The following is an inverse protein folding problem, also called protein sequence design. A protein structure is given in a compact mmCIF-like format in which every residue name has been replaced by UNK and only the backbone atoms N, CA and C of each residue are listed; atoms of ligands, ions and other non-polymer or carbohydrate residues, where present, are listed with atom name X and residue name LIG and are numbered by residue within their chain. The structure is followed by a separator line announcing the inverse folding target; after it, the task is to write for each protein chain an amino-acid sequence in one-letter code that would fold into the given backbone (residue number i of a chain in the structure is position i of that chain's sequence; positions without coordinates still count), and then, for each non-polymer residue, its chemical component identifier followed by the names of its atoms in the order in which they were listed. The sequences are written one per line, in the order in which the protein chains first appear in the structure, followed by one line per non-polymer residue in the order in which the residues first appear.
data_IF_385077572296
#
_entry.id   IF_385077572296
#
_cell.length_a   1.000
_cell.length_b   1.000
_cell.length_c   1.000
_cell.angle_alpha   90.00
_cell.angle_beta   90.00
_cell.angle_gamma   90.00
#
_symmetry.space_group_name_H-M   'P 1'
#
loop_
_entity.id
_entity.type
_entity.pdbx_description
1 polymer ?
#
# COMPACT_ATOMS: atom_id res chain seq x y z
N UNK A 1 -8.72 -4.09 7.41
CA UNK A 1 -10.08 -3.95 6.67
C UNK A 1 -11.65 -4.34 7.07
N UNK A 2 -12.62 -3.10 6.94
CA UNK A 2 -14.15 -3.25 7.42
C UNK A 2 -15.14 -3.89 6.65
N UNK A 3 -15.90 -4.81 7.32
CA UNK A 3 -17.04 -5.58 6.44
C UNK A 3 -18.45 -5.07 7.22
N UNK A 4 -19.36 -5.40 6.73
CA UNK A 4 -20.86 -4.85 7.29
C UNK A 4 -21.50 -5.93 6.54
N UNK A 5 -22.51 -6.69 7.59
CA UNK A 5 -23.33 -7.76 7.27
C UNK A 5 -24.78 -7.21 7.53
N UNK A 6 -25.54 -7.63 6.08
CA UNK A 6 -27.10 -7.36 6.10
C UNK A 6 -27.57 -7.07 7.56
N UNK A 7 -27.26 -7.71 8.61
CA UNK A 7 -27.84 -7.53 9.63
C UNK A 7 -27.19 -6.79 10.55
N UNK A 8 -26.64 -5.75 10.04
CA UNK A 8 -25.77 -4.74 10.76
C UNK A 8 -24.79 -4.98 11.35
N UNK A 9 -23.92 -5.90 11.55
CA UNK A 9 -22.64 -6.28 12.22
C UNK A 9 -21.45 -6.09 11.65
N UNK A 10 -20.75 -4.83 12.44
CA UNK A 10 -19.19 -4.71 11.46
C UNK A 10 -18.21 -5.72 12.06
N UNK A 11 -17.60 -6.04 11.11
CA UNK A 11 -16.54 -6.87 10.99
C UNK A 11 -15.54 -5.84 11.07
N UNK A 12 -14.27 -6.24 11.50
CA UNK A 12 -12.57 -5.51 11.83
C UNK A 12 -11.88 -6.31 11.58
N UNK A 13 -11.44 -6.06 10.76
CA UNK A 13 -9.74 -7.29 10.70
C UNK A 13 -8.77 -6.39 10.59
N UNK A 14 -8.09 -6.61 11.88
CA UNK A 14 -6.72 -5.82 11.98
C UNK A 14 -5.45 -6.28 10.55
N UNK A 15 -4.88 -5.16 10.37
CA UNK A 15 -3.79 -5.26 9.10
C UNK A 15 -2.81 -4.75 10.06
N UNK A 16 -2.98 -3.97 10.83
CA UNK A 16 -1.65 -3.27 11.69
C UNK A 16 -0.14 -4.25 11.24
N UNK A 17 -0.14 -5.52 11.45
CA UNK A 17 0.98 -5.85 10.95
C UNK A 17 1.62 -5.74 9.39
N UNK A 18 0.80 -5.73 8.73
CA UNK A 18 1.30 -5.09 6.92
C UNK A 18 2.14 -3.37 7.23
N UNK A 19 1.44 -2.77 8.04
CA UNK A 19 2.13 -1.60 8.41
C UNK A 19 3.25 -1.77 9.03
N UNK A 20 3.37 -2.66 10.40
CA UNK A 20 4.63 -2.44 10.63
C UNK A 20 5.48 -3.73 9.80
N UNK A 21 5.33 -4.63 9.37
CA UNK A 21 6.53 -4.89 7.50
C UNK A 21 6.75 -4.06 6.84
N UNK A 22 6.20 -2.91 6.41
CA UNK A 22 6.14 -1.83 5.70
C UNK A 22 7.04 -1.06 6.15
N UNK A 23 7.24 -0.57 7.06
CA UNK A 23 8.49 0.29 8.60
C UNK A 23 9.37 -0.59 8.48
N UNK A 24 9.63 -1.84 8.67
CA UNK A 24 10.56 -2.57 9.00
C UNK A 24 11.76 -2.57 7.90
N UNK A 25 10.67 -3.33 6.44
CA UNK A 25 11.51 -3.11 5.31
C UNK A 25 11.88 -1.69 4.94
N UNK A 26 11.04 -0.62 5.27
CA UNK A 26 12.02 0.77 5.06
C UNK A 26 13.12 1.16 5.56
N UNK A 27 13.00 0.87 6.73
CA UNK A 27 14.37 1.00 7.71
C UNK A 27 15.15 0.33 7.43
N UNK A 28 15.35 -0.98 6.93
CA UNK A 28 15.92 -1.50 6.20
C UNK A 28 16.53 -1.31 5.22
N UNK A 29 15.78 -0.91 3.53
CA UNK A 29 16.22 -0.32 2.85
C UNK A 29 16.99 0.92 2.88
N UNK A 30 16.31 2.45 3.60
CA UNK A 30 17.08 3.04 3.85
C UNK A 30 18.46 3.14 4.71
N UNK A 31 18.18 2.41 5.49
CA UNK A 31 20.02 1.75 5.96
C UNK A 31 20.97 1.34 4.99
N UNK A 32 20.41 0.52 3.65
CA UNK A 32 21.04 0.39 2.52
C UNK A 32 21.71 1.39 1.61
N UNK A 33 20.60 2.33 1.86
CA UNK A 33 20.53 3.46 0.66
C UNK A 33 21.59 4.79 1.63
N UNK A 34 21.86 4.41 2.06
CA UNK A 34 22.65 5.53 3.03
C UNK A 34 24.04 4.41 2.90
N UNK A 35 24.37 3.41 3.28
CA UNK A 35 25.47 2.73 3.14
C UNK A 35 26.35 2.45 1.70
N UNK A 36 25.42 2.21 1.12
CA UNK A 36 26.02 1.90 -0.81
C UNK A 36 25.76 2.84 -1.32
N UNK A 37 25.92 4.31 -0.96
CA UNK A 37 25.54 4.97 -1.53
C UNK A 37 26.33 5.45 -2.68
N UNK A 38 27.65 5.14 -2.92
CA UNK A 38 28.99 4.83 -3.70
C UNK A 38 28.98 3.41 -4.56
N UNK A 39 28.20 2.70 -4.00
CA UNK A 39 28.43 0.76 -4.72
C UNK A 39 26.88 0.71 -5.25
N UNK A 40 26.58 1.61 -6.59
CA UNK A 40 24.99 1.50 -7.15
C UNK A 40 25.18 -0.61 -7.51
N UNK A 41 26.00 -0.88 -8.15
CA UNK A 41 25.16 -2.09 -8.38
C UNK A 41 24.76 -2.91 -7.28
N UNK A 42 25.94 -3.11 -6.30
CA UNK A 42 25.32 -3.59 -5.17
C UNK A 42 24.02 -3.59 -4.40
N UNK A 43 24.11 -1.93 -4.27
CA UNK A 43 22.71 -1.21 -3.85
C UNK A 43 21.71 -1.62 -4.33
N UNK A 44 21.38 -2.02 -5.90
CA UNK A 44 20.52 -2.26 -6.50
C UNK A 44 20.17 -3.32 -6.27
N UNK A 45 20.98 -4.83 -6.25
CA UNK A 45 20.65 -5.87 -5.67
C UNK A 45 20.11 -6.17 -4.74
N UNK A 46 20.77 -5.34 -3.50
CA UNK A 46 20.14 -5.75 -2.25
C UNK A 46 18.92 -4.66 -2.40
N UNK A 47 18.38 -3.49 -2.56
CA UNK A 47 17.29 -3.61 -2.43
C UNK A 47 15.89 -4.26 -3.43
N UNK A 48 16.63 -5.00 -4.65
CA UNK A 48 15.67 -6.01 -4.93
C UNK A 48 15.33 -6.83 -4.08
N UNK A 49 15.92 -7.23 -3.07
CA UNK A 49 16.23 -8.82 -2.75
C UNK A 49 15.04 -8.24 -1.24
N UNK A 50 15.43 -7.01 -0.68
CA UNK A 50 14.15 -6.46 0.29
C UNK A 50 12.72 -5.99 -0.18
N UNK A 51 12.89 -5.60 -1.08
CA UNK A 51 11.88 -5.59 -1.80
C UNK A 51 11.10 -6.60 -2.09
N UNK A 52 11.74 -7.70 -2.90
CA UNK A 52 10.51 -9.32 -2.97
C UNK A 52 10.55 -9.41 -1.54
N UNK A 53 11.29 -10.01 -0.32
CA UNK A 53 11.04 -10.27 0.78
C UNK A 53 9.83 -9.36 1.41
N UNK A 54 10.25 -8.43 1.09
CA UNK A 54 8.96 -7.91 1.78
C UNK A 54 7.27 -8.07 0.86
N UNK A 55 7.48 -7.79 -0.02
CA UNK A 55 6.52 -8.41 -1.13
C UNK A 55 5.75 -9.68 -0.25
N UNK A 56 6.77 -10.56 -0.27
CA UNK A 56 5.93 -12.31 -0.09
C UNK A 56 5.85 -11.98 1.26
N UNK A 57 5.98 -11.43 2.14
CA UNK A 57 5.64 -11.76 3.55
C UNK A 57 4.67 -10.86 3.70
N UNK A 58 4.26 -9.79 2.84
CA UNK A 58 3.27 -9.23 3.07
C UNK A 58 2.03 -9.96 2.06
N UNK A 59 2.38 -10.79 1.08
CA UNK A 59 1.33 -11.60 0.45
C UNK A 59 0.85 -12.24 1.72
N UNK A 60 1.87 -13.64 2.11
CA UNK A 60 1.73 -14.83 2.99
C UNK A 60 0.59 -14.26 3.95
N UNK A 61 1.01 -13.02 4.59
CA UNK A 61 -0.25 -12.57 5.60
C UNK A 61 -1.08 -12.28 5.37
N UNK A 62 -1.88 -11.31 4.21
CA UNK A 62 -2.91 -11.69 3.06
C UNK A 62 -3.64 -12.64 3.21
N UNK A 63 -2.59 -13.27 2.65
CA UNK A 63 -3.31 -15.06 2.21
C UNK A 63 -4.45 -15.79 3.39
N UNK A 64 -3.35 -15.47 4.52
CA UNK A 64 -3.68 -16.14 5.86
C UNK A 64 -5.08 -15.13 6.15
N UNK A 65 -4.98 -13.94 6.04
CA UNK A 65 -6.11 -13.44 6.38
C UNK A 65 -7.16 -13.78 5.52
N UNK A 66 -7.20 -13.60 4.23
CA UNK A 66 -7.80 -13.74 3.14
C UNK A 66 -8.53 -15.24 3.24
N UNK A 67 -7.78 -16.41 4.18
CA UNK A 67 -8.73 -17.49 4.24
C UNK A 67 -9.08 -17.53 5.26
N UNK A 68 -9.03 -16.94 6.66
CA UNK A 68 -9.66 -17.10 7.86
C UNK A 68 -11.37 -15.91 7.29
N UNK A 69 -11.49 -15.32 6.56
CA UNK A 69 -12.18 -14.84 5.84
C UNK A 69 -13.16 -15.48 5.35
N UNK A 70 -12.76 -15.92 3.96
CA UNK A 70 -13.55 -16.87 3.16
C UNK A 70 -13.56 -18.26 4.24
N UNK A 71 -13.47 -18.57 5.20
CA UNK A 71 -13.91 -19.40 6.76
C UNK A 71 -14.95 -19.32 7.01
N UNK A 72 -14.62 -17.89 7.56
CA UNK A 72 -16.05 -16.98 8.24
C UNK A 72 -17.16 -16.38 7.63
N UNK A 73 -16.85 -16.88 6.44
CA UNK A 73 -17.50 -16.30 5.07
C UNK A 73 -19.01 -17.56 4.91
N UNK A 74 -18.16 -19.19 4.79
CA UNK A 74 -18.62 -19.82 4.31
C UNK A 74 -19.30 -20.64 5.73
N UNK A 75 -19.03 -20.41 6.92
CA UNK A 75 -19.18 -21.38 8.32
C UNK A 75 -21.11 -20.26 8.67
N UNK A 76 -21.12 -19.02 8.03
CA UNK A 76 -21.91 -18.04 8.66
C UNK A 76 -22.89 -17.63 6.74
N UNK A 77 -22.97 -18.55 6.12
CA UNK A 77 -23.58 -18.73 4.99
C UNK A 77 -23.71 -17.23 4.54
N UNK A 78 -22.98 -16.72 4.40
CA UNK A 78 -23.12 -15.28 4.43
C UNK A 78 -22.52 -15.32 2.20
N UNK A 79 -23.34 -14.01 1.62
CA UNK A 79 -22.78 -13.02 0.36
C UNK A 79 -22.07 -12.15 0.37
N UNK A 80 -21.03 -12.17 -0.19
CA UNK A 80 -19.77 -11.43 -0.65
C UNK A 80 -20.39 -10.55 -1.12
N UNK A 81 -19.95 -8.93 -0.88
CA UNK A 81 -20.22 -8.09 -1.74
C UNK A 81 -18.82 -6.92 -1.48
N UNK A 82 -18.32 -6.83 -2.48
CA UNK A 82 -16.94 -5.98 -2.23
C UNK A 82 -16.96 -4.47 -3.07
N UNK A 83 -16.12 -3.63 -2.32
CA UNK A 83 -16.37 -2.67 -3.09
C UNK A 83 -15.28 -2.34 -4.19
N UNK A 84 -15.47 -1.72 -5.35
CA UNK A 84 -14.57 -1.78 -6.22
C UNK A 84 -13.32 -0.34 -6.03
N UNK A 85 -12.07 -1.01 -4.92
CA UNK A 85 -11.55 -0.02 -4.77
C UNK A 85 -10.41 0.38 -5.34
N UNK A 86 -10.46 -0.26 -6.93
CA UNK A 86 -9.09 0.24 -7.71
C UNK A 86 -9.18 1.64 -8.07
N UNK A 87 -8.03 2.02 -8.48
CA UNK A 87 -7.13 3.88 -8.70
C UNK A 87 -7.82 4.48 -7.55
N UNK A 88 -7.94 4.43 -6.83
CA UNK A 88 -8.45 5.43 -5.45
C UNK A 88 -7.10 6.20 -5.63
N UNK A 89 -5.77 5.69 -4.99
CA UNK A 89 -4.60 6.27 -5.19
C UNK A 89 -4.55 7.03 -6.39
N UNK A 90 -4.65 6.63 -7.68
CA UNK A 90 -4.17 7.71 -8.65
C UNK A 90 -5.69 8.99 -8.84
N UNK A 91 -6.58 8.91 -8.44
CA UNK A 91 -8.01 9.53 -8.57
C UNK A 91 -7.02 10.59 -7.38
N UNK A 92 -7.07 10.25 -6.23
CA UNK A 92 -6.88 11.26 -4.70
C UNK A 92 -5.29 12.10 -5.56
N UNK A 93 -4.37 11.59 -5.83
CA UNK A 93 -3.27 12.18 -6.29
C UNK A 93 -3.06 12.59 -7.73
N UNK A 94 -4.20 12.97 -8.13
CA UNK A 94 -4.15 13.33 -9.80
C UNK A 94 -3.44 14.83 -9.39
N UNK A 95 -2.57 14.74 -10.33
CA UNK A 95 -1.94 16.03 -11.15
C UNK A 95 -2.28 16.67 -12.44
N UNK A 96 -2.24 17.99 -12.41
CA UNK A 96 -1.96 18.51 -13.98
C UNK A 96 -1.02 18.93 -13.79
N UNK A 97 -0.46 19.35 -15.33
CA UNK A 97 0.34 20.50 -15.77
C UNK A 97 0.03 22.18 -15.11
N UNK A 98 0.40 22.75 -14.62
CA UNK A 98 0.37 24.41 -14.49
C UNK A 98 1.54 24.96 -14.84
N UNK A 99 1.12 26.01 -15.39
CA UNK A 99 2.56 27.21 -15.13
C UNK A 99 2.91 27.43 -13.58
N UNK A 100 3.27 27.56 -13.44
CA UNK A 100 4.23 28.20 -11.96
C UNK A 100 5.05 29.47 -12.13
N UNK A 101 4.02 30.60 -11.29
CA UNK A 101 4.60 31.81 -11.89
C UNK A 101 6.20 32.06 -11.16
N UNK A 102 6.13 31.66 -10.03
CA UNK A 102 7.26 31.48 -9.11
C UNK A 102 8.73 31.05 -9.79
N UNK A 103 8.20 29.95 -10.07
CA UNK A 103 9.98 29.07 -11.15
C UNK A 103 9.81 29.54 -12.43
N UNK A 104 9.26 29.99 -13.06
CA UNK A 104 8.55 30.02 -14.21
C UNK A 104 7.82 28.89 -15.22
N UNK A 105 8.24 27.86 -14.71
CA UNK A 105 8.05 26.51 -15.39
C UNK A 105 7.02 25.72 -15.14
N UNK A 106 6.45 25.17 -16.23
CA UNK A 106 5.24 23.99 -16.06
C UNK A 106 5.58 22.77 -15.24
N UNK A 107 4.74 22.90 -14.01
CA UNK A 107 4.82 21.84 -13.38
C UNK A 107 3.78 20.64 -13.13
N UNK A 108 3.83 19.81 -12.64
CA UNK A 108 3.15 18.74 -12.14
C UNK A 108 2.26 18.90 -11.00
N UNK A 109 1.69 19.80 -10.98
CA UNK A 109 0.83 20.90 -9.30
C UNK A 109 -0.45 19.69 -9.95
N UNK A 110 -1.04 19.74 -8.03
CA UNK A 110 -1.98 18.36 -7.54
C UNK A 110 -3.35 19.26 -8.25
N UNK A 111 -4.51 18.57 -8.30
CA UNK A 111 -5.66 18.97 -8.68
C UNK A 111 -6.04 19.86 -7.76
N UNK A 112 -6.33 18.83 -6.74
CA UNK A 112 -7.04 19.07 -5.49
C UNK A 112 -5.99 19.98 -4.59
N UNK A 113 -5.03 20.64 -4.84
CA UNK A 113 -4.32 21.77 -3.99
C UNK A 113 -5.22 22.88 -3.81
N UNK A 114 -5.71 23.11 -2.71
CA UNK A 114 -6.27 24.42 -2.49
C UNK A 114 -5.70 25.71 -3.00
N UNK A 115 -6.74 26.48 -3.83
CA UNK A 115 -5.97 27.85 -4.65
C UNK A 115 -5.93 28.67 -3.82
#
# INVERSE_FOLDING_TARGET
MVGISSKGKMVNIDLSEVRRFHDCYFEKRRRIQKKLAKKPRVKRVLLAKYRGRERRRVNDFLHKVSRKVAEYISQNKLEIIFERLTHVRRSVNKKAKRYNSHSGKVQKVSIHSKS
#
